data_IF_526457225856
#
_entry.id   IF_526457225856
#
_cell.length_a   1.000
_cell.length_b   1.000
_cell.length_c   1.000
_cell.angle_alpha   90.00
_cell.angle_beta   90.00
_cell.angle_gamma   90.00
#
_symmetry.space_group_name_H-M   'P 1'
#
loop_
_entity.id
_entity.type
_entity.pdbx_description
1 polymer ?
#
# COMPACT_ATOMS: atom_id res chain seq x y z
N UNK A 1 -28.44 24.12 31.04
CA UNK A 1 -27.88 24.67 32.54
C UNK A 1 -26.51 24.79 32.43
N UNK A 2 -25.32 25.53 32.07
CA UNK A 2 -24.13 25.53 32.21
C UNK A 2 -23.86 25.13 33.84
N UNK A 3 -22.58 23.90 33.34
CA UNK A 3 -22.37 23.90 34.95
C UNK A 3 -21.45 25.08 35.73
N UNK A 4 -21.66 24.76 36.89
CA UNK A 4 -21.40 26.19 37.55
C UNK A 4 -19.80 25.95 37.87
N UNK A 5 -19.36 27.56 38.05
CA UNK A 5 -17.60 27.31 38.15
C UNK A 5 -16.63 27.01 39.01
N UNK A 6 -17.81 26.49 39.91
CA UNK A 6 -17.07 25.58 40.92
C UNK A 6 -16.69 24.29 40.08
N UNK A 7 -17.20 23.77 39.39
CA UNK A 7 -17.10 21.93 39.15
C UNK A 7 -15.91 21.88 37.61
N UNK A 8 -15.39 23.27 37.19
CA UNK A 8 -15.06 23.22 36.14
C UNK A 8 -13.31 23.12 36.83
N UNK A 9 -13.45 24.26 38.09
CA UNK A 9 -12.28 24.28 38.66
C UNK A 9 -11.90 23.18 39.44
N UNK A 10 -12.24 22.69 40.19
CA UNK A 10 -12.68 21.25 40.82
C UNK A 10 -12.07 20.14 39.85
N UNK A 11 -12.80 20.09 38.27
CA UNK A 11 -12.14 19.11 37.08
C UNK A 11 -10.69 19.54 37.00
N UNK A 12 -10.21 20.62 36.57
CA UNK A 12 -8.96 21.61 35.83
C UNK A 12 -8.07 21.26 37.05
N UNK A 13 -8.73 21.17 38.39
CA UNK A 13 -7.59 20.86 39.44
C UNK A 13 -6.85 19.28 39.31
N UNK A 14 -8.17 18.37 39.49
CA UNK A 14 -7.91 16.93 39.10
C UNK A 14 -6.81 16.32 38.22
N UNK A 15 -7.27 17.23 37.11
CA UNK A 15 -5.96 16.98 35.99
C UNK A 15 -4.62 17.69 36.01
N UNK A 16 -4.85 18.56 36.63
CA UNK A 16 -3.42 19.21 37.16
C UNK A 16 -2.47 18.41 37.77
N UNK A 17 -3.63 17.89 39.07
CA UNK A 17 -2.83 16.94 40.24
C UNK A 17 -2.46 15.67 39.83
N UNK A 18 -2.89 15.35 38.67
CA UNK A 18 -2.91 14.13 37.69
C UNK A 18 -1.71 13.96 37.25
N UNK A 19 -1.30 14.81 36.00
CA UNK A 19 -0.79 15.26 35.44
C UNK A 19 0.74 15.73 36.23
N UNK A 20 0.84 16.50 37.42
CA UNK A 20 1.81 16.50 37.81
C UNK A 20 2.08 14.88 38.91
N UNK A 21 1.43 14.57 39.03
CA UNK A 21 1.57 12.86 39.89
C UNK A 21 2.21 12.35 39.13
N UNK A 22 1.86 12.03 38.00
CA UNK A 22 2.91 11.44 36.56
C UNK A 22 3.74 12.10 36.38
N UNK A 23 4.02 13.05 36.45
CA UNK A 23 5.57 13.70 36.16
C UNK A 23 6.89 13.53 37.45
N UNK A 24 5.93 13.08 38.78
CA UNK A 24 7.03 12.56 39.96
C UNK A 24 7.30 11.51 40.15
N UNK A 25 7.27 10.55 39.12
CA UNK A 25 7.51 9.24 39.27
C UNK A 25 8.62 8.93 38.98
N UNK A 26 9.97 8.51 39.50
CA UNK A 26 11.07 7.97 39.01
C UNK A 26 11.08 7.54 38.10
N UNK A 27 12.00 7.10 37.34
CA UNK A 27 12.15 6.62 35.81
C UNK A 27 12.47 5.22 35.97
N UNK A 28 11.93 4.73 36.98
CA UNK A 28 11.93 2.85 37.03
C UNK A 28 10.64 2.38 37.72
N UNK A 29 9.87 3.25 37.28
CA UNK A 29 8.32 2.38 37.92
C UNK A 29 7.49 2.45 36.31
N UNK A 30 7.48 1.61 35.94
CA UNK A 30 6.16 1.34 34.49
C UNK A 30 5.29 1.91 34.87
N UNK A 31 4.88 3.11 34.08
CA UNK A 31 3.66 3.34 33.90
C UNK A 31 2.28 2.42 33.96
N UNK A 32 1.07 2.53 34.68
CA UNK A 32 0.61 1.24 34.41
C UNK A 32 0.09 1.91 32.99
N UNK A 33 -0.06 2.88 32.03
CA UNK A 33 -0.71 3.12 30.38
C UNK A 33 0.04 4.50 30.53
N UNK A 34 0.51 4.01 29.43
CA UNK A 34 1.26 5.27 28.62
C UNK A 34 -0.01 5.91 27.76
N UNK A 35 0.27 7.72 27.96
CA UNK A 35 -0.65 8.80 27.78
C UNK A 35 -1.18 8.54 26.06
N UNK A 36 -0.88 7.98 25.46
CA UNK A 36 -1.10 7.23 23.96
C UNK A 36 -2.06 6.62 24.47
N UNK A 37 -2.32 5.21 24.81
CA UNK A 37 -2.94 4.17 25.33
C UNK A 37 -4.76 5.00 25.62
N UNK A 38 -4.57 6.06 26.38
CA UNK A 38 -5.53 6.71 26.33
C UNK A 38 -6.57 7.46 25.76
N UNK A 39 -5.52 8.16 25.22
CA UNK A 39 -6.43 8.83 23.64
C UNK A 39 -7.56 8.51 23.34
N UNK A 40 -7.81 7.12 22.72
CA UNK A 40 -9.23 7.18 22.18
C UNK A 40 -10.31 6.65 23.41
N UNK A 41 -10.00 7.16 24.48
CA UNK A 41 -10.75 7.15 25.63
C UNK A 41 -10.89 8.24 25.88
N UNK A 42 -10.32 9.78 25.38
CA UNK A 42 -10.19 10.47 25.28
C UNK A 42 -11.37 11.44 24.60
N UNK A 43 -12.35 12.43 24.63
CA UNK A 43 -13.35 12.62 24.02
C UNK A 43 -12.76 12.97 22.81
N UNK A 44 -13.55 13.01 21.72
CA UNK A 44 -12.85 12.83 20.02
C UNK A 44 -12.32 14.54 19.76
N UNK A 45 -12.88 15.58 20.66
CA UNK A 45 -12.28 17.25 20.22
C UNK A 45 -10.79 17.18 20.07
N UNK A 46 -11.05 16.45 21.53
CA UNK A 46 -9.27 16.29 22.13
C UNK A 46 -8.37 15.41 21.78
N UNK A 47 -8.71 14.12 21.30
CA UNK A 47 -7.97 12.91 20.54
C UNK A 47 -7.59 12.70 19.28
N UNK A 48 -8.75 12.96 18.79
CA UNK A 48 -8.21 13.06 17.34
C UNK A 48 -7.46 14.36 16.17
N UNK A 49 -7.24 15.00 16.73
CA UNK A 49 -6.55 15.86 16.16
C UNK A 49 -5.30 15.26 16.51
N UNK A 50 -4.89 14.92 17.48
CA UNK A 50 -3.57 14.50 18.37
C UNK A 50 -3.29 12.90 17.68
N UNK A 51 -4.35 12.20 18.07
CA UNK A 51 -4.47 10.83 16.96
C UNK A 51 -4.50 10.94 16.08
N UNK A 52 -4.90 11.55 14.99
CA UNK A 52 -4.52 12.07 13.40
C UNK A 52 -3.19 12.61 13.02
N UNK A 53 -2.27 13.49 14.00
CA UNK A 53 -0.70 13.59 13.99
C UNK A 53 0.04 12.46 14.14
N UNK A 54 -0.35 11.53 14.98
CA UNK A 54 0.35 10.14 15.42
C UNK A 54 0.36 8.92 14.54
N UNK A 55 -0.76 9.02 13.88
CA UNK A 55 -1.15 8.35 12.84
C UNK A 55 -1.37 8.18 11.37
N UNK A 56 -1.08 7.50 10.15
CA UNK A 56 -1.90 7.65 9.26
C UNK A 56 -1.93 6.13 8.44
N UNK A 57 -2.88 6.38 7.52
CA UNK A 57 -3.25 5.45 6.54
C UNK A 57 -1.77 4.63 6.25
N UNK A 58 -0.83 4.99 6.38
CA UNK A 58 0.49 4.02 5.88
C UNK A 58 0.68 3.60 7.22
N UNK A 59 0.06 3.53 8.38
CA UNK A 59 0.62 2.66 9.74
C UNK A 59 0.06 1.64 9.70
N UNK A 60 -1.68 1.19 8.77
CA UNK A 60 -2.25 0.00 8.50
C UNK A 60 -0.81 -0.94 7.94
N UNK A 61 0.28 -1.06 7.50
CA UNK A 61 1.34 -1.55 6.56
C UNK A 61 2.19 -2.31 7.97
N UNK A 62 2.26 -3.73 8.19
CA UNK A 62 2.72 -4.46 8.62
C UNK A 62 4.37 -4.05 8.68
N UNK A 63 5.82 -4.07 9.51
CA UNK A 63 6.88 -3.31 9.10
C UNK A 63 7.59 -4.68 9.13
N UNK A 64 8.75 -5.37 7.95
CA UNK A 64 9.03 -6.38 8.21
C UNK A 64 10.10 -6.19 9.65
N UNK A 65 10.50 -6.89 10.53
CA UNK A 65 11.15 -7.15 11.29
C UNK A 65 12.26 -8.09 11.25
N UNK A 66 12.07 -8.82 10.23
CA UNK A 66 13.33 -9.85 10.02
C UNK A 66 12.90 -11.05 9.65
N UNK A 67 13.34 -12.42 9.53
CA UNK A 67 12.77 -13.85 9.57
C UNK A 67 13.65 -14.66 10.10
N UNK A 68 12.54 -15.40 10.94
CA UNK A 68 13.17 -16.55 12.50
C UNK A 68 13.34 -17.62 11.73
N UNK A 69 14.76 -18.23 11.45
CA UNK A 69 14.77 -19.81 11.20
C UNK A 69 15.80 -20.85 11.97
N UNK A 70 16.48 -21.58 11.94
CA UNK A 70 16.88 -22.46 12.94
C UNK A 70 18.12 -23.20 12.19
N UNK A 71 19.22 -23.23 12.74
CA UNK A 71 19.38 -23.65 14.10
C UNK A 71 20.11 -22.19 14.69
N UNK A 72 20.75 -21.37 13.78
CA UNK A 72 21.26 -20.45 14.76
C UNK A 72 21.00 -18.71 14.47
N UNK A 73 20.11 -18.78 13.77
CA UNK A 73 19.39 -17.35 13.25
C UNK A 73 17.81 -16.78 13.94
N UNK A 74 18.96 -16.76 15.56
CA UNK A 74 18.28 -15.33 16.47
C UNK A 74 18.02 -14.57 15.90
N UNK A 75 16.69 -13.93 15.44
CA UNK A 75 16.93 -12.48 15.08
C UNK A 75 16.03 -11.29 16.48
N UNK A 76 16.52 -10.36 16.29
CA UNK A 76 16.68 -9.65 17.38
C UNK A 76 15.77 -7.86 16.96
N UNK A 77 15.18 -7.72 17.26
CA UNK A 77 14.23 -6.19 17.28
C UNK A 77 13.69 -5.58 18.11
N UNK A 78 12.84 -4.23 17.77
CA UNK A 78 12.53 -3.40 18.72
C UNK A 78 10.96 -3.44 18.36
N UNK A 79 10.37 -3.60 19.04
CA UNK A 79 9.14 -3.66 18.96
C UNK A 79 8.27 -2.07 19.16
N UNK A 80 6.95 -2.43 18.89
CA UNK A 80 6.07 -0.65 18.93
C UNK A 80 6.14 -0.85 20.86
N UNK A 81 5.86 -2.02 21.52
CA UNK A 81 5.27 -2.29 22.58
C UNK A 81 6.72 -2.61 23.53
N UNK A 82 7.27 -3.71 22.91
CA UNK A 82 8.55 -4.04 23.64
C UNK A 82 9.86 -3.94 23.40
N UNK A 83 10.88 -3.58 23.97
CA UNK A 83 12.14 -2.98 23.43
C UNK A 83 13.02 -3.89 23.17
N UNK A 84 12.70 -5.11 24.01
CA UNK A 84 13.69 -6.05 23.60
C UNK A 84 13.09 -7.33 22.75
N UNK A 85 13.07 -8.02 22.49
CA UNK A 85 12.45 -8.99 21.47
C UNK A 85 13.19 -9.65 20.52
N UNK A 86 13.37 -10.82 20.35
CA UNK A 86 13.99 -12.06 19.74
C UNK A 86 13.37 -13.35 19.41
N UNK A 87 13.13 -13.52 18.16
CA UNK A 87 12.47 -14.86 17.92
C UNK A 87 13.83 -16.13 16.99
N UNK A 88 13.33 -17.68 17.26
CA UNK A 88 13.62 -18.45 16.10
C UNK A 88 12.74 -19.20 15.83
N UNK A 89 13.28 -20.71 15.57
CA UNK A 89 12.20 -21.38 14.62
C UNK A 89 12.42 -22.38 15.46
N UNK A 90 11.61 -23.83 15.69
CA UNK A 90 12.41 -25.56 16.21
C UNK A 90 11.74 -26.01 15.09
N UNK A 91 12.36 -26.44 14.18
CA UNK A 91 11.48 -27.88 13.24
C UNK A 91 11.17 -28.85 14.85
N UNK A 92 9.69 -29.64 14.12
CA UNK A 92 9.55 -30.54 14.49
C UNK A 92 8.61 -31.64 13.88
N UNK A 93 8.93 -32.73 13.93
CA UNK A 93 7.62 -33.48 13.17
C UNK A 93 6.88 -34.49 14.40
N UNK A 94 6.10 -33.82 15.18
CA UNK A 94 5.04 -34.28 16.23
C UNK A 94 3.96 -34.75 15.13
N UNK A 95 3.27 -34.53 13.88
CA UNK A 95 2.01 -35.51 13.47
C UNK A 95 2.97 -36.69 12.69
N UNK A 96 4.17 -36.75 12.28
CA UNK A 96 4.35 -37.72 10.93
C UNK A 96 4.62 -38.07 9.59
N UNK A 97 4.35 -36.32 9.25
CA UNK A 97 4.21 -35.81 8.03
C UNK A 97 5.36 -35.93 7.15
N UNK A 98 5.80 -36.15 6.18
CA UNK A 98 6.53 -35.99 5.56
C UNK A 98 7.58 -35.24 5.59
N UNK A 99 7.03 -34.10 6.16
CA UNK A 99 7.77 -32.56 6.20
C UNK A 99 7.76 -32.30 7.66
N UNK A 100 7.30 -32.82 8.37
CA UNK A 100 6.71 -32.14 9.49
C UNK A 100 5.77 -30.77 9.96
N UNK A 101 6.54 -30.25 10.57
CA UNK A 101 6.15 -28.88 11.03
C UNK A 101 6.90 -28.08 11.81
N UNK A 102 6.43 -26.88 12.60
CA UNK A 102 7.75 -26.05 13.76
C UNK A 102 6.76 -25.22 14.40
N UNK A 103 7.79 -24.74 15.30
CA UNK A 103 7.24 -24.03 16.51
C UNK A 103 7.89 -22.73 16.26
N UNK A 104 7.71 -21.59 16.07
CA UNK A 104 8.31 -20.14 16.08
C UNK A 104 8.13 -19.49 17.58
N UNK A 105 8.88 -19.65 18.08
CA UNK A 105 9.92 -18.64 19.98
C UNK A 105 9.21 -16.84 19.57
N UNK A 106 9.07 -16.14 20.12
CA UNK A 106 8.81 -15.39 20.02
C UNK A 106 9.48 -14.47 21.61
N UNK A 107 10.16 -14.39 22.16
CA UNK A 107 9.97 -13.56 23.73
C UNK A 107 10.25 -12.23 23.17
N UNK A 108 9.22 -11.66 24.08
CA UNK A 108 8.72 -9.80 23.86
C UNK A 108 9.40 -9.89 25.52
N UNK A 109 10.21 -8.54 25.22
CA UNK A 109 10.97 -8.03 27.14
C UNK A 109 10.47 -7.00 27.42
N UNK A 110 10.55 -5.85 28.10
CA UNK A 110 10.61 -4.61 28.46
C UNK A 110 9.56 -3.88 27.48
N UNK A 111 8.14 -4.54 28.38
CA UNK A 111 7.41 -3.44 27.82
C UNK A 111 7.32 -2.03 28.62
N UNK A 112 6.87 -1.33 27.53
CA UNK A 112 6.08 0.23 27.78
C UNK A 112 5.27 0.44 29.23
N UNK A 113 4.18 -0.38 28.79
CA UNK A 113 3.16 -0.32 29.92
C UNK A 113 2.85 -1.38 30.29
N UNK A 114 1.66 -1.34 31.04
CA UNK A 114 0.90 -2.73 31.23
C UNK A 114 -0.18 -3.13 30.34
N UNK A 115 -0.69 -2.00 29.70
CA UNK A 115 -1.80 -2.18 28.18
C UNK A 115 -1.44 -2.21 27.08
N UNK A 116 0.22 -2.35 26.72
CA UNK A 116 0.34 -1.97 25.80
C UNK A 116 0.32 -3.17 24.89
N UNK A 117 0.61 -3.48 23.41
CA UNK A 117 -0.02 -5.05 22.96
C UNK A 117 0.96 -4.54 21.30
N UNK A 118 1.56 -5.64 20.97
CA UNK A 118 2.07 -5.13 19.93
C UNK A 118 1.58 -6.61 19.01
N UNK A 119 1.05 -6.55 17.76
CA UNK A 119 0.43 -7.33 17.04
C UNK A 119 1.47 -7.64 15.65
N UNK A 120 1.66 -9.05 15.70
CA UNK A 120 2.70 -9.42 14.24
C UNK A 120 1.81 -10.36 13.50
N UNK A 121 2.45 -10.04 12.26
CA UNK A 121 2.40 -11.06 11.23
C UNK A 121 2.83 -11.96 10.93
N UNK A 122 3.06 -13.35 10.26
CA UNK A 122 4.25 -14.29 9.95
C UNK A 122 3.30 -14.61 8.65
N UNK A 123 4.72 -14.80 7.18
CA UNK A 123 4.35 -14.94 6.15
C UNK A 123 5.51 -15.92 5.86
N UNK A 124 4.90 -16.80 5.20
CA UNK A 124 5.84 -17.83 4.20
C UNK A 124 5.18 -17.58 2.91
N UNK A 125 5.97 -17.59 1.55
CA UNK A 125 4.84 -18.03 0.01
C UNK A 125 3.84 -18.45 -0.02
N UNK A 126 3.80 -19.64 1.08
CA UNK A 126 2.39 -20.05 0.98
C UNK A 126 1.29 -20.01 1.95
N UNK A 127 1.32 -18.91 2.88
CA UNK A 127 0.75 -18.83 4.09
C UNK A 127 0.73 -18.07 4.92
N UNK A 128 -0.32 -16.71 5.11
CA UNK A 128 -0.19 -15.67 6.48
C UNK A 128 -0.97 -16.08 7.74
N UNK A 129 -0.77 -15.84 8.67
CA UNK A 129 -0.96 -15.79 10.09
C UNK A 129 -0.50 -14.66 10.82
N UNK A 130 -1.44 -14.68 11.99
CA UNK A 130 -0.80 -13.24 12.81
C UNK A 130 -1.26 -13.69 14.57
N UNK A 131 -0.64 -12.89 15.13
CA UNK A 131 -0.28 -13.24 16.65
C UNK A 131 -0.19 -12.30 17.15
N UNK A 132 -0.82 -11.96 18.55
CA UNK A 132 -0.92 -10.30 19.55
C UNK A 132 -0.14 -10.62 20.79
N UNK A 133 0.68 -9.80 21.46
CA UNK A 133 1.49 -10.25 22.58
C UNK A 133 1.40 -8.70 23.31
N UNK A 134 0.80 -9.58 24.94
CA UNK A 134 0.54 -8.19 25.72
C UNK A 134 1.26 -8.31 27.00
N UNK A 135 1.93 -9.37 27.17
CA UNK A 135 2.67 -9.59 28.24
C UNK A 135 4.42 -10.14 27.77
N UNK A 136 5.36 -9.56 29.03
CA UNK A 136 6.46 -9.71 28.45
C UNK A 136 6.75 -11.20 29.23
N UNK A 137 6.88 -12.09 27.83
CA UNK A 137 7.22 -14.04 27.96
C UNK A 137 7.66 -14.23 26.89
N UNK A 138 7.99 -15.33 27.18
CA UNK A 138 8.19 -16.31 25.57
C UNK A 138 6.86 -16.57 25.54
N UNK A 139 6.59 -16.58 24.07
CA UNK A 139 5.57 -16.96 23.04
C UNK A 139 5.72 -18.26 22.13
N UNK A 140 4.98 -18.76 21.73
CA UNK A 140 5.37 -19.90 20.80
C UNK A 140 3.68 -19.89 19.85
N UNK A 141 4.28 -19.46 18.73
CA UNK A 141 3.34 -19.81 17.37
C UNK A 141 3.64 -21.30 16.70
N UNK A 142 2.61 -22.25 16.78
CA UNK A 142 2.79 -23.48 16.39
C UNK A 142 2.35 -23.85 14.73
N UNK A 143 3.15 -23.73 13.90
CA UNK A 143 2.92 -24.62 12.83
C UNK A 143 3.04 -26.22 12.66
N UNK A 144 1.62 -26.35 12.59
CA UNK A 144 1.60 -27.63 12.73
C UNK A 144 2.31 -28.92 11.56
N UNK A 145 1.92 -28.53 10.61
CA UNK A 145 2.40 -28.85 8.73
C UNK A 145 2.70 -27.92 8.16
N UNK A 146 4.25 -28.19 7.42
CA UNK A 146 4.21 -27.54 6.08
C UNK A 146 3.34 -27.98 4.77
N UNK A 147 2.96 -27.01 4.06
CA UNK A 147 2.21 -27.13 2.86
C UNK A 147 2.76 -28.44 1.56
N UNK A 148 3.89 -28.46 2.11
CA UNK A 148 4.59 -29.27 1.19
C UNK A 148 6.43 -29.32 1.12
N UNK A 149 6.90 -29.88 0.46
CA UNK A 149 8.31 -29.76 0.31
C UNK A 149 9.02 -28.07 0.01
N UNK A 150 8.10 -27.48 -0.74
CA UNK A 150 8.66 -26.41 -1.18
C UNK A 150 8.49 -25.14 0.22
N UNK A 151 7.49 -25.04 0.83
CA UNK A 151 7.14 -24.53 2.07
C UNK A 151 8.63 -25.08 3.06
N UNK A 152 8.53 -26.05 3.14
CA UNK A 152 9.68 -26.42 4.33
C UNK A 152 10.98 -26.25 3.88
N UNK A 153 11.35 -26.26 2.41
CA UNK A 153 12.53 -25.68 2.10
C UNK A 153 12.84 -24.22 2.30
N UNK A 154 12.18 -23.33 1.52
CA UNK A 154 11.74 -22.29 2.27
C UNK A 154 11.74 -21.59 3.31
N UNK A 155 11.16 -22.10 4.30
CA UNK A 155 11.23 -21.33 5.96
C UNK A 155 12.86 -22.16 6.27
N UNK A 156 13.40 -23.63 6.07
CA UNK A 156 14.34 -23.72 6.39
C UNK A 156 15.91 -22.71 5.96
N UNK A 157 15.69 -22.31 4.61
CA UNK A 157 17.10 -21.48 3.95
C UNK A 157 16.50 -20.17 4.60
N UNK A 158 15.73 -19.74 4.52
CA UNK A 158 14.84 -18.19 4.22
C UNK A 158 14.49 -17.61 5.42
N UNK A 159 13.68 -18.86 6.34
CA UNK A 159 13.12 -18.46 7.61
C UNK A 159 11.49 -17.63 7.17
N UNK A 160 10.52 -17.98 8.44
CA UNK A 160 9.62 -17.54 8.73
C UNK A 160 9.65 -15.83 8.92
N UNK A 161 8.93 -15.14 7.61
CA UNK A 161 9.01 -13.37 7.41
C UNK A 161 8.23 -13.54 9.02
N UNK A 162 8.69 -12.07 9.73
CA UNK A 162 7.92 -11.60 10.76
C UNK A 162 7.54 -10.06 10.23
N UNK A 163 6.37 -9.59 10.79
CA UNK A 163 6.16 -8.20 10.12
C UNK A 163 5.59 -8.12 11.60
N UNK A 164 5.91 -6.75 11.85
CA UNK A 164 5.05 -5.62 13.58
C UNK A 164 4.15 -4.86 12.84
N UNK A 165 2.85 -4.66 13.20
CA UNK A 165 2.15 -3.23 13.06
C UNK A 165 2.21 -2.85 14.17
N UNK A 166 3.00 -2.11 13.96
CA UNK A 166 3.70 -0.35 14.65
C UNK A 166 2.66 0.28 15.55
N UNK A 167 1.70 0.51 14.46
CA UNK A 167 0.39 0.83 15.35
C UNK A 167 0.10 0.45 16.44
N UNK A 168 0.07 -1.02 16.82
CA UNK A 168 -1.30 -2.24 17.57
C UNK A 168 -2.61 -1.95 17.09
N UNK A 169 -2.86 -2.67 17.97
CA UNK A 169 -4.13 -3.10 18.08
C UNK A 169 -5.30 -2.00 17.84
N UNK A 170 -5.20 -1.01 18.04
CA UNK A 170 -6.19 0.18 18.50
C UNK A 170 -5.68 1.88 16.91
N UNK A 171 -4.48 1.53 17.38
CA UNK A 171 -3.91 2.19 15.75
C UNK A 171 -4.20 1.47 14.31
N UNK A 172 -4.23 0.11 14.16
CA UNK A 172 -4.85 -0.44 13.29
C UNK A 172 -6.24 -0.10 13.08
N UNK A 173 -7.05 -0.51 13.57
CA UNK A 173 -8.67 -0.04 13.78
C UNK A 173 -8.64 1.27 13.26
N UNK A 174 -7.50 2.60 14.05
CA UNK A 174 -7.91 3.84 13.75
C UNK A 174 -7.53 3.91 12.06
N UNK A 175 -6.17 3.06 11.53
CA UNK A 175 -5.59 3.70 10.10
C UNK A 175 -6.70 2.41 9.11
N UNK A 176 -7.80 2.16 9.53
CA UNK A 176 -8.50 1.69 8.71
C UNK A 176 -9.88 2.50 8.65
N UNK A 177 -9.56 3.48 9.57
CA UNK A 177 -10.76 4.77 9.55
C UNK A 177 -10.09 5.70 8.86
N UNK A 178 -8.80 6.03 8.43
CA UNK A 178 -8.63 6.83 7.46
C UNK A 178 -8.13 5.69 6.02
N UNK A 179 -8.22 4.82 5.75
CA UNK A 179 -8.48 3.85 4.41
C UNK A 179 -9.43 4.00 4.18
N UNK A 180 -10.74 3.64 5.07
CA UNK A 180 -11.96 3.83 3.91
C UNK A 180 -12.19 5.20 3.54
N UNK A 181 -12.24 6.12 4.02
CA UNK A 181 -12.46 7.39 3.30
C UNK A 181 -11.77 7.97 2.17
N UNK A 182 -10.73 7.51 1.74
CA UNK A 182 -10.06 7.40 0.43
C UNK A 182 -11.05 7.26 -0.95
N UNK A 183 -11.43 5.64 -0.79
CA UNK A 183 -12.33 5.25 -2.07
C UNK A 183 -13.92 5.68 -1.92
N UNK A 184 -14.00 6.39 -0.93
CA UNK A 184 -15.40 7.31 -1.03
C UNK A 184 -15.59 8.50 -2.14
N UNK A 185 -16.60 8.73 -2.72
CA UNK A 185 -16.72 9.96 -3.43
C UNK A 185 -17.83 11.04 -2.73
N UNK A 186 -16.97 11.59 -1.72
CA UNK A 186 -17.21 12.34 -0.80
C UNK A 186 -16.52 13.60 -0.35
N UNK A 187 -16.42 14.96 -0.02
CA UNK A 187 -15.49 16.25 0.28
C UNK A 187 -14.76 15.68 1.38
N UNK A 188 -15.32 14.42 1.93
CA UNK A 188 -14.50 13.87 2.80
C UNK A 188 -13.07 12.88 2.43
N UNK A 189 -13.81 12.43 1.35
CA UNK A 189 -12.80 11.31 0.62
C UNK A 189 -11.65 11.79 -0.22
N UNK A 190 -11.98 13.00 -1.09
CA UNK A 190 -11.08 13.77 -1.47
C UNK A 190 -10.36 14.67 -0.51
N UNK A 191 -10.68 15.23 0.72
CA UNK A 191 -9.79 15.72 1.57
C UNK A 191 -8.68 14.65 1.89
N UNK A 192 -9.30 13.65 2.37
CA UNK A 192 -8.56 12.53 2.97
C UNK A 192 -7.49 11.98 1.56
N UNK A 193 -7.67 11.83 0.39
CA UNK A 193 -6.76 11.58 -0.51
C UNK A 193 -5.60 12.97 -1.04
N UNK A 194 -6.22 14.30 -0.70
CA UNK A 194 -4.85 15.70 -0.83
C UNK A 194 -4.24 14.89 0.60
N UNK A 195 -4.53 14.93 1.41
CA UNK A 195 -4.28 15.04 2.91
C UNK A 195 -3.08 13.66 2.96
N UNK A 196 -3.56 12.82 2.43
CA UNK A 196 -2.40 11.33 2.39
C UNK A 196 -1.28 11.78 1.48
N UNK A 197 -1.64 12.40 -0.25
CA UNK A 197 -0.34 13.18 -0.74
C UNK A 197 0.30 14.29 -0.32
N UNK A 198 -0.32 14.65 0.48
CA UNK A 198 0.83 15.82 1.31
C UNK A 198 1.18 15.77 2.50
N UNK A 199 1.11 14.80 3.36
CA UNK A 199 1.49 14.02 4.19
C UNK A 199 2.64 13.19 3.81
N UNK A 200 2.47 12.02 2.93
CA UNK A 200 3.60 11.32 2.27
C UNK A 200 4.26 11.78 1.30
N UNK A 201 3.80 12.58 0.40
CA UNK A 201 4.76 12.90 -1.10
C UNK A 201 4.95 14.37 -0.46
N UNK A 202 4.78 14.92 0.33
CA UNK A 202 4.48 16.66 0.48
C UNK A 202 4.15 16.97 -1.11
N UNK A 203 2.85 16.44 -1.95
CA UNK A 203 2.23 17.22 -2.92
C UNK A 203 1.21 18.28 -2.52
N UNK A 204 0.81 19.23 -2.58
CA UNK A 204 0.13 20.33 -2.88
C UNK A 204 -0.65 19.97 -3.42
N UNK A 205 -1.91 20.34 -3.63
CA UNK A 205 -3.18 20.09 -4.69
C UNK A 205 -4.00 21.75 -4.49
N UNK A 206 -3.37 22.68 -5.22
CA UNK A 206 -4.47 23.83 -5.19
C UNK A 206 -5.64 24.03 -6.22
N UNK A 207 -6.73 24.32 -5.86
CA UNK A 207 -8.29 25.03 -6.44
C UNK A 207 -7.30 26.31 -7.37
N UNK A 208 -7.74 25.49 -8.20
CA UNK A 208 -7.43 26.66 -10.11
C UNK A 208 -8.56 27.58 -9.86
N UNK A 209 -8.17 28.92 -9.94
CA UNK A 209 -9.34 29.97 -9.86
C UNK A 209 -10.46 29.98 -11.44
N UNK A 210 -11.13 30.37 -11.28
CA UNK A 210 -12.40 30.52 -11.80
C UNK A 210 -12.34 31.23 -12.63
N UNK A 211 -12.91 31.72 -14.24
CA UNK A 211 -13.51 30.65 -14.69
C UNK A 211 -12.13 29.70 -15.22
N UNK A 212 -12.51 28.10 -14.97
CA UNK A 212 -11.77 27.43 -15.43
C UNK A 212 -11.70 27.00 -17.03
N UNK A 213 -10.60 27.86 -18.04
CA UNK A 213 -10.71 28.12 -19.18
C UNK A 213 -9.43 27.24 -19.88
N UNK A 214 -9.62 26.85 -20.64
CA UNK A 214 -8.36 26.56 -21.80
C UNK A 214 -8.30 27.09 -22.64
N UNK A 215 -7.06 27.44 -23.85
CA UNK A 215 -7.00 28.12 -24.50
C UNK A 215 -6.33 27.21 -25.81
N UNK A 216 -6.49 25.94 -25.41
CA UNK A 216 -5.87 24.87 -26.39
C UNK A 216 -7.44 24.28 -27.13
N UNK A 217 -7.49 24.09 -28.49
CA UNK A 217 -9.09 23.57 -29.48
C UNK A 217 -7.86 22.29 -29.56
N UNK A 218 -8.60 21.53 -29.83
CA UNK A 218 -8.13 19.77 -30.84
C UNK A 218 -7.50 19.94 -31.82
N UNK A 219 -7.11 21.21 -33.08
CA UNK A 219 -6.35 21.27 -33.83
C UNK A 219 -4.76 21.86 -33.14
N UNK A 220 -4.59 22.21 -32.41
CA UNK A 220 -3.67 22.50 -31.21
C UNK A 220 -2.87 21.09 -30.91
N UNK A 221 -3.81 19.79 -30.73
CA UNK A 221 -3.46 18.67 -30.30
C UNK A 221 -2.70 17.99 -31.41
N UNK A 222 -1.72 16.87 -31.49
CA UNK A 222 -1.32 16.50 -32.81
C UNK A 222 -0.80 14.73 -32.04
N UNK A 223 -0.37 13.74 -32.74
CA UNK A 223 0.08 12.22 -32.54
C UNK A 223 1.08 12.35 -31.41
N UNK A 224 0.84 11.47 -30.70
CA UNK A 224 2.35 11.33 -29.58
C UNK A 224 2.06 12.49 -28.54
N UNK A 225 1.43 13.11 -28.68
CA UNK A 225 1.23 14.28 -27.26
C UNK A 225 0.35 13.39 -26.20
N UNK A 226 0.73 13.71 -25.02
CA UNK A 226 0.51 13.07 -24.09
C UNK A 226 -0.39 13.46 -22.95
N UNK A 227 -1.11 12.99 -22.59
CA UNK A 227 -2.94 13.03 -21.14
C UNK A 227 -2.15 12.88 -20.12
N UNK A 228 -2.03 13.58 -19.09
CA UNK A 228 -1.36 12.94 -17.97
C UNK A 228 -2.83 13.32 -17.02
N UNK A 229 -3.47 12.36 -16.11
CA UNK A 229 -4.72 12.10 -15.70
C UNK A 229 -4.30 12.24 -14.21
N UNK A 230 -5.15 12.69 -13.19
CA UNK A 230 -5.08 12.52 -11.86
C UNK A 230 -6.32 12.48 -11.04
N UNK A 231 -6.46 11.62 -10.91
CA UNK A 231 -8.02 11.15 -9.97
C UNK A 231 -7.91 10.91 -8.30
N UNK A 232 -8.34 12.06 -7.64
CA UNK A 232 -8.55 12.02 -6.42
C UNK A 232 -10.16 12.02 -5.47
N UNK A 233 -10.94 11.55 -6.22
CA UNK A 233 -12.10 11.27 -5.59
C UNK A 233 -12.54 9.99 -5.86
N UNK A 234 -13.43 9.09 -5.14
CA UNK A 234 -14.23 8.33 -5.32
C UNK A 234 -12.98 7.09 -5.51
N UNK A 235 -13.42 5.70 -6.12
CA UNK A 235 -12.92 4.14 -5.94
C UNK A 235 -11.78 4.64 -6.52
N UNK A 236 -11.67 5.05 -7.84
CA UNK A 236 -10.28 5.40 -8.85
C UNK A 236 -9.19 7.00 -7.97
N UNK A 237 -10.10 7.40 -7.66
CA UNK A 237 -8.68 8.70 -6.58
C UNK A 237 -8.24 7.81 -5.71
N UNK A 238 -8.96 6.96 -5.14
CA UNK A 238 -8.63 6.28 -4.03
C UNK A 238 -7.47 5.18 -4.08
N UNK A 239 -7.15 4.13 -5.41
CA UNK A 239 -6.27 3.63 -5.99
C UNK A 239 -5.35 4.91 -6.19
N UNK A 240 -5.78 5.60 -6.80
CA UNK A 240 -4.65 6.44 -7.99
C UNK A 240 -3.69 7.40 -7.02
N UNK A 241 -4.47 7.91 -5.88
CA UNK A 241 -3.84 7.99 -4.55
C UNK A 241 -2.24 7.34 -3.96
N UNK A 242 -2.53 5.70 -3.75
CA UNK A 242 -1.70 5.13 -3.64
C UNK A 242 -0.77 4.52 -5.03
N UNK A 243 -0.81 4.61 -5.93
CA UNK A 243 -0.27 4.50 -7.31
C UNK A 243 1.01 5.37 -7.46
N UNK A 244 -0.04 6.81 -6.87
CA UNK A 244 1.15 7.91 -7.05
C UNK A 244 1.82 8.17 -5.69
N UNK A 245 1.51 7.77 -4.74
CA UNK A 245 2.52 7.19 -3.57
C UNK A 245 3.67 6.55 -3.52
N UNK A 246 3.36 5.35 -4.62
CA UNK A 246 4.39 4.41 -4.78
C UNK A 246 5.46 4.42 -5.89
N UNK A 247 4.77 5.31 -6.83
CA UNK A 247 5.24 5.11 -7.98
C UNK A 247 6.39 7.02 -7.71
N UNK A 248 5.83 8.06 -6.82
CA UNK A 248 6.99 9.30 -6.93
C UNK A 248 5.65 10.18 -8.12
N UNK A 249 4.97 9.46 -8.49
CA UNK A 249 4.36 10.09 -9.81
C UNK A 249 3.33 11.35 -9.66
N UNK A 250 2.96 12.37 -9.94
CA UNK A 250 1.74 13.23 -9.48
C UNK A 250 0.13 13.00 -10.55
N UNK A 251 0.59 11.64 -11.13
CA UNK A 251 -0.81 11.20 -12.14
C UNK A 251 -0.74 9.93 -11.55
N UNK A 252 -2.24 9.35 -12.04
CA UNK A 252 -2.14 8.00 -11.85
C UNK A 252 -2.48 6.74 -13.15
N UNK A 253 -3.30 7.81 -14.02
CA UNK A 253 -3.07 7.18 -15.55
C UNK A 253 -2.83 8.23 -16.44
N UNK A 254 -2.51 7.57 -17.58
CA UNK A 254 -2.06 8.31 -18.85
C UNK A 254 -2.65 7.59 -20.03
N UNK A 255 -2.81 8.66 -20.78
CA UNK A 255 -3.38 8.49 -22.29
C UNK A 255 -2.47 9.15 -23.64
N UNK A 256 -2.54 8.19 -24.40
CA UNK A 256 -1.83 9.45 -25.49
C UNK A 256 -2.89 9.79 -27.15
N UNK A 257 -2.39 11.01 -27.46
CA UNK A 257 -3.57 11.11 -28.48
C UNK A 257 -2.79 10.60 -29.84
N UNK A 258 -3.49 10.63 -30.82
CA UNK A 258 -3.05 10.30 -32.54
C UNK A 258 -4.72 10.62 -33.27
N UNK A 259 -3.99 11.21 -34.17
CA UNK A 259 -4.76 11.87 -35.12
C UNK A 259 -4.86 10.88 -36.66
N UNK A 260 -5.75 10.79 -37.42
CA UNK A 260 -5.77 9.68 -38.32
C UNK A 260 -5.75 9.99 -39.47
N UNK A 261 -5.83 9.75 -40.70
CA UNK A 261 -5.51 10.09 -42.13
C UNK A 261 -6.34 11.22 -42.45
N UNK A 262 -7.71 11.33 -41.82
CA UNK A 262 -8.92 12.83 -42.25
C UNK A 262 -7.92 13.74 -40.60
N UNK A 263 -7.14 13.93 -39.75
CA UNK A 263 -7.02 14.24 -39.04
C UNK A 263 -8.36 14.75 -37.83
N UNK A 264 -9.10 13.45 -37.44
CA UNK A 264 -9.38 13.64 -36.37
C UNK A 264 -8.78 12.66 -35.19
N UNK A 265 -8.82 13.30 -33.79
CA UNK A 265 -8.44 13.30 -32.41
C UNK A 265 -8.76 12.01 -31.94
N UNK A 266 -7.95 11.14 -31.98
CA UNK A 266 -8.31 10.17 -31.01
C UNK A 266 -7.29 9.91 -29.99
N UNK A 267 -7.96 9.14 -28.60
CA UNK A 267 -7.17 8.81 -27.35
C UNK A 267 -7.42 7.58 -27.33
N UNK A 268 -5.53 6.68 -27.49
CA UNK A 268 -5.57 5.60 -26.54
C UNK A 268 -5.04 5.43 -24.97
N UNK A 269 -5.64 4.46 -24.49
CA UNK A 269 -5.16 4.20 -23.18
C UNK A 269 -5.56 2.67 -22.93
N UNK A 270 -5.22 2.59 -21.23
CA UNK A 270 -5.52 0.88 -21.10
C UNK A 270 -6.08 1.44 -19.68
N UNK A 271 -7.54 0.78 -19.44
CA UNK A 271 -8.15 0.96 -17.93
C UNK A 271 -9.64 1.11 -18.67
N UNK A 272 -10.31 1.80 -19.76
CA UNK A 272 -11.40 1.34 -20.29
C UNK A 272 -12.03 0.43 -20.14
N UNK A 273 -13.41 0.80 -19.28
CA UNK A 273 -14.34 -0.14 -19.23
C UNK A 273 -15.21 -0.91 -20.38
N UNK A 274 -15.14 -1.50 -20.70
CA UNK A 274 -16.17 -2.42 -22.02
C UNK A 274 -17.77 -2.97 -21.33
N UNK A 275 -18.73 -2.89 -22.48
CA UNK A 275 -19.77 -2.92 -21.88
C UNK A 275 -20.28 -4.13 -21.65
N UNK A 276 -19.14 -5.65 -20.99
CA UNK A 276 -19.32 -6.16 -20.20
C UNK A 276 -18.79 -6.15 -18.18
N UNK A 277 -18.09 -5.08 -18.58
CA UNK A 277 -17.46 -4.93 -17.16
C UNK A 277 -15.97 -4.69 -17.16
N UNK A 278 -15.40 -5.21 -18.09
CA UNK A 278 -13.81 -5.77 -18.07
C UNK A 278 -13.21 -4.35 -18.59
N UNK A 279 -11.70 -3.78 -17.71
CA UNK A 279 -10.69 -3.03 -18.18
C UNK A 279 -10.36 -3.38 -19.35
N UNK A 280 -10.09 -2.79 -20.23
CA UNK A 280 -9.35 -3.28 -21.47
C UNK A 280 -8.51 -2.12 -22.44
N UNK A 281 -7.66 -2.75 -23.21
CA UNK A 281 -7.17 -1.13 -23.96
C UNK A 281 -8.38 -0.50 -25.09
N UNK A 282 -8.07 0.70 -25.07
CA UNK A 282 -9.40 1.09 -26.04
C UNK A 282 -8.77 2.56 -26.28
N UNK A 283 -8.81 2.46 -28.20
CA UNK A 283 -8.54 3.64 -28.95
C UNK A 283 -10.18 4.33 -29.36
N UNK A 284 -10.26 5.87 -28.56
CA UNK A 284 -11.27 6.26 -28.73
C UNK A 284 -11.46 7.24 -29.48
N UNK A 285 -12.54 7.91 -30.40
CA UNK A 285 -12.76 9.34 -30.63
C UNK A 285 -12.66 10.45 -29.69
N UNK A 286 -11.72 11.35 -29.68
CA UNK A 286 -11.73 12.54 -28.85
C UNK A 286 -13.20 13.17 -28.24
N UNK A 287 -14.09 13.20 -29.04
CA UNK A 287 -15.20 13.66 -28.53
C UNK A 287 -16.15 12.46 -27.83
N UNK A 288 -15.88 11.52 -27.84
CA UNK A 288 -16.41 10.30 -27.16
C UNK A 288 -15.85 10.71 -25.37
N UNK A 289 -14.43 10.48 -25.69
CA UNK A 289 -13.52 10.52 -24.20
C UNK A 289 -13.61 11.68 -23.34
N UNK A 290 -13.44 12.58 -24.35
CA UNK A 290 -13.70 13.88 -24.15
C UNK A 290 -15.09 14.11 -23.32
N UNK A 291 -16.51 13.93 -23.75
CA UNK A 291 -17.25 13.05 -22.94
C UNK A 291 -17.49 13.19 -22.01
N UNK A 292 -16.61 12.07 -21.89
CA UNK A 292 -16.85 10.41 -20.85
C UNK A 292 -16.16 11.31 -19.09
N UNK A 293 -14.81 11.80 -19.85
CA UNK A 293 -14.16 12.81 -18.65
C UNK A 293 -14.86 13.98 -18.32
N UNK A 294 -15.85 14.99 -18.95
CA UNK A 294 -16.44 15.69 -18.13
C UNK A 294 -17.78 15.76 -17.69
N UNK A 295 -18.34 14.69 -18.19
CA UNK A 295 -19.44 14.30 -17.50
C UNK A 295 -20.28 13.31 -16.47
N UNK A 296 -19.11 12.24 -17.02
CA UNK A 296 -19.36 10.35 -16.45
C UNK A 296 -18.59 10.69 -15.41
N UNK A 297 -17.15 10.67 -15.57
CA UNK A 297 -16.28 10.16 -14.84
C UNK A 297 -16.75 11.01 -13.28
N UNK A 298 -16.87 10.40 -12.39
CA UNK A 298 -17.27 10.72 -11.10
C UNK A 298 -15.87 11.12 -9.84
N UNK A 299 -14.77 10.89 -10.54
CA UNK A 299 -13.36 11.02 -10.00
C UNK A 299 -13.41 12.64 -9.96
N UNK A 300 -13.89 12.77 -11.26
CA UNK A 300 -13.55 14.35 -11.69
C UNK A 300 -12.23 14.86 -12.02
N UNK A 301 -11.38 13.98 -12.87
CA UNK A 301 -9.84 14.19 -12.95
C UNK A 301 -9.13 15.43 -12.74
N UNK A 302 -7.98 15.89 -12.63
CA UNK A 302 -7.41 16.77 -13.33
C UNK A 302 -6.52 16.41 -14.49
N UNK A 303 -7.25 16.71 -15.64
CA UNK A 303 -5.88 16.42 -17.12
C UNK A 303 -5.51 17.16 -17.31
N UNK A 304 -3.87 16.99 -18.01
CA UNK A 304 -2.65 17.86 -18.30
C UNK A 304 -2.49 17.21 -19.86
N UNK A 305 -2.11 18.22 -20.70
CA UNK A 305 -1.83 17.95 -21.99
C UNK A 305 -0.10 18.35 -21.61
N UNK A 306 0.75 17.23 -22.21
CA UNK A 306 1.78 17.44 -21.98
C UNK A 306 1.91 16.90 -23.45
N UNK A 307 2.44 18.20 -24.55
CA UNK A 307 2.76 18.48 -25.87
C UNK A 307 4.14 17.68 -26.07
N UNK A 308 4.55 16.95 -27.19
CA UNK A 308 5.84 16.54 -27.31
C UNK A 308 6.48 17.18 -27.81
N UNK A 309 7.94 17.51 -27.51
CA UNK A 309 9.06 18.71 -27.37
C UNK A 309 9.45 18.52 -29.12
N UNK A 310 9.81 19.49 -29.60
CA UNK A 310 9.29 19.78 -30.78
C UNK A 310 10.71 18.28 -31.97
N UNK A 311 12.05 18.43 -31.06
CA UNK A 311 12.97 17.50 -31.78
C UNK A 311 11.95 16.22 -31.77
N UNK A 312 11.21 16.10 -30.86
CA UNK A 312 10.68 14.51 -30.47
C UNK A 312 9.78 14.16 -31.52
N UNK A 313 8.95 15.27 -31.53
CA UNK A 313 7.79 15.22 -32.71
C UNK A 313 8.01 15.06 -33.77
N UNK A 314 9.39 15.73 -34.30
CA UNK A 314 9.74 15.30 -35.44
C UNK A 314 10.61 13.80 -35.92
N UNK A 315 10.86 12.94 -34.79
CA UNK A 315 10.57 11.85 -34.96
C UNK A 315 9.86 10.65 -34.99
N UNK A 316 8.81 11.30 -34.51
CA UNK A 316 7.44 10.95 -34.29
C UNK A 316 7.04 10.34 -35.34
N UNK A 317 6.91 8.64 -35.60
CA UNK A 317 6.52 7.39 -36.69
C UNK A 317 4.99 7.60 -36.46
N UNK A 318 4.04 7.82 -36.83
CA UNK A 318 2.48 8.36 -36.64
C UNK A 318 2.43 7.01 -37.61
N UNK A 319 2.64 6.50 -38.44
CA UNK A 319 2.49 4.90 -39.10
C UNK A 319 2.35 3.86 -38.25
N UNK A 320 3.70 3.80 -37.38
CA UNK A 320 3.80 2.69 -36.61
C UNK A 320 3.31 2.87 -35.22
N UNK A 321 2.79 3.80 -34.82
CA UNK A 321 2.03 4.40 -33.67
C UNK A 321 0.36 3.50 -33.96
N UNK A 322 -0.07 4.57 -35.02
CA UNK A 322 -1.34 3.57 -35.31
C UNK A 322 -1.22 1.95 -35.56
N UNK A 323 -0.62 1.47 -36.22
CA UNK A 323 -0.20 -0.18 -36.32
C UNK A 323 0.09 -0.68 -35.15
N UNK A 324 0.51 -0.08 -33.82
CA UNK A 324 0.89 -0.23 -32.35
C UNK A 324 -0.59 -0.78 -31.70
N UNK A 325 -1.05 0.75 -32.06
CA UNK A 325 -2.47 1.39 -31.11
C UNK A 325 -3.46 0.21 -31.46
N UNK A 326 -4.03 -0.24 -32.93
CA UNK A 326 -4.71 -0.92 -33.58
C UNK A 326 -4.30 -2.39 -32.77
N UNK A 327 -2.86 -2.78 -32.69
CA UNK A 327 -2.71 -4.34 -32.13
C UNK A 327 -2.90 -4.52 -31.10
N UNK A 328 -2.89 -3.26 -30.09
CA UNK A 328 -3.57 -3.22 -29.33
C UNK A 328 -4.84 -2.89 -28.87
N UNK A 329 -5.64 -2.60 -29.52
CA UNK A 329 -7.08 -1.95 -29.40
C UNK A 329 -7.89 -3.35 -28.76
N UNK A 330 -8.67 -3.29 -27.64
CA UNK A 330 -9.46 -4.43 -27.06
C UNK A 330 -9.27 -5.58 -26.36
N UNK A 331 -7.73 -5.67 -26.23
CA UNK A 331 -6.83 -6.63 -25.49
C UNK A 331 -7.02 -6.09 -23.58
N UNK A 332 -6.82 -6.72 -22.85
CA UNK A 332 -7.05 -6.90 -21.78
C UNK A 332 -6.39 -5.80 -20.58
N UNK A 333 -6.35 -5.06 -19.98
CA UNK A 333 -5.97 -3.69 -19.22
C UNK A 333 -4.19 -4.66 -19.03
N UNK A 334 -3.10 -3.30 -18.97
CA UNK A 334 -1.80 -3.89 -19.20
C UNK A 334 -1.47 -4.33 -17.88
N UNK A 335 -2.02 -4.82 -17.19
CA UNK A 335 -1.41 -6.18 -15.68
C UNK A 335 -0.13 -5.76 -15.48
N UNK A 336 0.42 -5.94 -16.73
CA UNK A 336 2.13 -6.60 -16.43
C UNK A 336 2.91 -5.59 -16.42
N UNK A 337 2.44 -4.09 -16.43
CA UNK A 337 3.20 -3.03 -16.21
C UNK A 337 3.09 -2.23 -14.71
N UNK A 338 1.91 -2.80 -14.38
CA UNK A 338 0.99 -2.11 -12.94
C UNK A 338 2.30 -2.08 -11.67
N UNK A 339 2.45 -3.46 -11.36
CA UNK A 339 3.20 -3.68 -10.43
C UNK A 339 4.79 -3.67 -10.53
N UNK A 340 5.12 -3.78 -11.28
CA UNK A 340 6.74 -3.20 -11.91
C UNK A 340 6.59 -1.54 -11.95
N UNK A 341 5.92 -0.94 -11.93
CA UNK A 341 5.73 0.61 -11.73
C UNK A 341 6.34 0.64 -10.23
N UNK A 342 5.72 -0.02 -9.58
CA UNK A 342 6.07 0.21 -8.00
C UNK A 342 7.55 -0.62 -7.42
N UNK A 343 8.12 -1.59 -8.08
CA UNK A 343 8.84 -2.16 -7.99
C UNK A 343 10.48 -2.27 -9.05
N UNK A 344 10.70 -1.00 -9.10
CA UNK A 344 11.82 -0.84 -9.78
C UNK A 344 13.35 -1.08 -9.22
N UNK A 345 13.40 -1.70 -8.28
CA UNK A 345 14.93 -1.45 -7.72
C UNK A 345 14.26 -2.60 -6.48
N UNK A 346 15.64 -3.54 -6.20
CA UNK A 346 16.07 -4.57 -5.26
C UNK A 346 14.94 -4.12 -3.84
N UNK A 347 15.13 -2.51 -3.43
CA UNK A 347 15.31 -2.48 -2.03
C UNK A 347 15.40 -0.47 -1.89
N UNK A 348 15.17 0.00 -2.85
CA UNK A 348 15.51 1.58 -2.59
C UNK A 348 14.47 1.97 -3.30
N UNK A 349 13.57 1.56 -3.81
CA UNK A 349 12.55 2.49 -4.43
C UNK A 349 11.03 2.18 -3.44
N UNK A 350 10.89 1.42 -2.29
CA UNK A 350 9.64 1.36 -1.77
C UNK A 350 9.51 2.70 -1.13
N UNK A 351 8.25 3.54 -0.80
CA UNK A 351 8.10 4.07 0.74
C UNK A 351 7.74 3.67 1.65
N UNK A 352 8.37 4.25 2.90
CA UNK A 352 8.37 3.60 3.87
C UNK A 352 6.76 3.61 4.55
N UNK A 353 6.59 2.05 5.60
CA UNK A 353 7.04 0.93 5.61
C UNK A 353 7.27 0.06 4.53
N UNK A 354 6.38 0.03 3.42
CA UNK A 354 6.89 -0.56 2.24
C UNK A 354 7.96 -1.20 1.92
N UNK A 355 8.01 -2.14 2.07
CA UNK A 355 9.58 -3.52 1.19
C UNK A 355 9.57 -4.56 0.52
N UNK A 356 10.19 -5.29 0.35
CA UNK A 356 10.12 -6.12 -0.94
C UNK A 356 9.54 -7.31 -0.25
N UNK A 357 9.77 -7.24 1.57
CA UNK A 357 9.00 -8.86 1.94
C UNK A 357 7.54 -8.37 2.41
N UNK A 358 6.83 -7.35 2.22
CA UNK A 358 5.87 -6.85 2.14
C UNK A 358 5.20 -7.41 1.32
N UNK A 359 5.41 -6.46 -0.03
CA UNK A 359 4.75 -6.60 -1.46
C UNK A 359 5.07 -8.41 -1.90
N UNK A 360 5.58 -8.62 -1.32
CA UNK A 360 6.20 -10.40 -2.10
C UNK A 360 4.78 -11.03 -1.09
N UNK A 361 4.68 -11.00 0.43
CA UNK A 361 3.82 -11.54 1.34
C UNK A 361 2.26 -11.22 1.22
N UNK A 362 1.84 -9.60 0.37
CA UNK A 362 0.46 -9.38 -0.09
C UNK A 362 0.52 -9.73 -1.30
N UNK A 363 0.82 -9.95 -1.87
CA UNK A 363 0.88 -11.35 -3.04
C UNK A 363 0.23 -12.40 -3.18
N UNK A 364 1.17 -13.40 -2.45
CA UNK A 364 0.82 -14.72 -1.60
C UNK A 364 -0.58 -14.32 -1.28
N UNK A 365 -1.31 -13.41 -0.57
CA UNK A 365 -2.62 -13.41 -0.24
C UNK A 365 -3.42 -13.00 -1.16
N UNK A 366 -2.80 -11.85 -2.18
CA UNK A 366 -3.74 -12.01 -3.26
C UNK A 366 -4.10 -13.10 -4.69
N UNK A 367 -3.10 -13.47 -4.35
CA UNK A 367 -2.94 -14.94 -5.10
C UNK A 367 -4.25 -15.67 -4.92
N UNK A 368 -4.17 -16.47 -3.12
CA UNK A 368 -5.31 -16.80 -2.73
C UNK A 368 -7.15 -16.64 -2.89
N UNK A 369 -6.59 -15.02 -2.71
CA UNK A 369 -8.28 -13.76 -3.06
C UNK A 369 -8.50 -13.97 -4.94
N UNK A 370 -7.67 -13.73 -5.55
CA UNK A 370 -7.67 -13.36 -6.89
C UNK A 370 -6.65 -13.87 -7.97
N UNK A 371 -6.32 -15.25 -8.31
CA UNK A 371 -5.47 -15.74 -8.96
C UNK A 371 -4.93 -15.62 -10.31
N UNK A 372 -6.68 -15.74 -10.68
CA UNK A 372 -5.88 -14.78 -11.84
C UNK A 372 -5.45 -13.59 -12.23
N UNK A 373 -6.08 -12.57 -11.53
CA UNK A 373 -5.43 -11.29 -11.21
C UNK A 373 -3.68 -11.37 -11.11
N UNK A 374 -3.32 -12.08 -9.78
CA UNK A 374 -2.27 -12.08 -9.33
C UNK A 374 -1.38 -12.90 -10.34
N UNK A 375 -1.44 -14.12 -11.23
CA UNK A 375 -1.10 -14.34 -12.23
C UNK A 375 -0.54 -13.47 -13.06
N UNK A 376 -1.39 -12.90 -13.51
CA UNK A 376 -1.42 -11.69 -14.46
C UNK A 376 -0.34 -10.55 -14.20
N UNK A 377 -0.46 -10.29 -13.44
CA UNK A 377 0.23 -9.04 -12.79
C UNK A 377 1.53 -9.55 -12.25
N UNK A 378 2.12 -10.57 -11.91
CA UNK A 378 3.03 -11.08 -11.52
C UNK A 378 3.79 -12.45 -12.21
N UNK A 379 3.13 -13.41 -12.60
CA UNK A 379 3.71 -14.50 -13.32
C UNK A 379 4.19 -14.10 -14.78
N UNK A 380 3.37 -13.20 -15.84
CA UNK A 380 3.32 -12.94 -16.92
C UNK A 380 3.86 -11.73 -17.05
N UNK A 381 3.96 -10.58 -16.07
CA UNK A 381 4.81 -9.37 -16.10
C UNK A 381 6.33 -10.13 -15.87
N UNK A 382 6.58 -11.16 -15.30
CA UNK A 382 8.14 -11.39 -15.50
C UNK A 382 8.64 -12.54 -16.56
N UNK A 383 7.36 -13.31 -16.87
CA UNK A 383 7.96 -13.97 -17.95
C UNK A 383 8.44 -13.04 -19.20
N UNK A 384 7.28 -11.49 -19.17
CA UNK A 384 7.82 -10.76 -20.37
C UNK A 384 8.82 -10.18 -19.92
N UNK A 385 9.24 -9.64 -19.29
CA UNK A 385 10.54 -9.19 -18.96
C UNK A 385 12.12 -9.74 -18.79
N UNK A 386 11.47 -11.48 -18.64
CA UNK A 386 12.75 -12.43 -18.69
C UNK A 386 12.44 -12.95 -19.68
N UNK A 387 11.52 -13.05 -20.78
CA UNK A 387 11.90 -13.26 -21.82
C UNK A 387 11.59 -14.16 -21.99
N UNK A 388 11.03 -14.89 -20.64
CA UNK A 388 10.57 -17.00 -20.59
C UNK A 388 9.09 -16.93 -20.35
N UNK A 389 9.30 -18.49 -20.02
CA UNK A 389 7.59 -18.67 -19.86
C UNK A 389 7.87 -19.86 -18.29
N UNK A 390 8.77 -19.97 -17.93
CA UNK A 390 8.85 -20.85 -16.66
C UNK A 390 8.20 -20.25 -15.46
N UNK A 391 8.00 -19.01 -15.06
CA UNK A 391 6.99 -18.57 -14.04
C UNK A 391 5.68 -19.00 -14.36
N UNK A 392 5.13 -20.35 -13.82
CA UNK A 392 3.80 -21.22 -13.31
C UNK A 392 3.47 -21.05 -12.77
N UNK A 393 4.21 -20.22 -11.77
CA UNK A 393 3.36 -20.35 -9.83
C UNK A 393 4.55 -19.62 -9.34
N UNK A 394 3.36 -19.03 -8.49
CA UNK A 394 4.23 -17.64 -7.21
C UNK A 394 5.34 -18.08 -6.39
N UNK A 395 5.38 -19.51 -6.04
CA UNK A 395 6.72 -19.99 -5.68
C UNK A 395 8.19 -19.86 -6.34
N UNK A 396 8.04 -20.06 -7.54
CA UNK A 396 8.95 -19.77 -8.79
C UNK A 396 9.51 -18.71 -8.47
N UNK A 397 8.50 -18.01 -8.55
CA UNK A 397 8.32 -16.45 -9.07
C UNK A 397 8.89 -15.73 -7.85
N UNK A 398 8.51 -15.95 -6.55
CA UNK A 398 9.15 -15.48 -5.69
C UNK A 398 10.29 -15.79 -4.93
N UNK A 399 10.65 -17.19 -5.53
CA UNK A 399 12.53 -17.43 -5.07
C UNK A 399 13.17 -16.29 -6.26
N UNK A 400 12.20 -16.37 -7.19
CA UNK A 400 13.77 -15.75 -8.32
C UNK A 400 13.63 -14.62 -8.00
N UNK A 401 12.56 -13.35 -7.27
CA UNK A 401 12.27 -12.31 -6.81
C UNK A 401 12.95 -12.38 -5.55
N UNK A 402 12.97 -12.88 -4.81
CA UNK A 402 13.69 -12.75 -3.30
C UNK A 402 15.51 -12.81 -4.18
N UNK A 403 15.62 -13.75 -5.03
CA UNK A 403 17.51 -14.21 -5.46
C UNK A 403 17.59 -13.18 -6.24
N UNK A 404 16.73 -12.57 -7.21
CA UNK A 404 17.25 -11.24 -7.93
C UNK A 404 17.49 -9.63 -7.09
N UNK A 405 16.06 -10.18 -6.10
CA UNK A 405 16.48 -8.60 -5.44
C UNK A 405 17.07 -9.03 -3.92
N UNK A 406 18.05 -10.22 -3.96
CA UNK A 406 18.55 -10.25 -2.70
C UNK A 406 20.33 -9.95 -3.14
N UNK A 407 20.66 -10.92 -4.59
CA UNK A 407 22.22 -10.72 -5.35
C UNK A 407 22.54 -9.19 -5.57
#
# INVERSE_FOLDING_TARGET
MPPTSSSLLASSFFLFFAVSFFFSLPHAAKLPFCPRDVLPLLPRQVSWPILNSLHSAVDLLPSFVGAASSPNDTLEWKGACFVKNRAWMEFHNKTGSEFGGGTLHIKVSNSHSWTCMDLYVFATPYRVTWDYYFLSREHTFVFKEWEGKAEFEYVKNRGVSIFLMQAGMLGTLQALWDVFPLFTNTGWGENSNIGFLKKHMGASFEQRPQPWVTNISVDDIHSGDFLAISKIRGRWGGFETLEKWVSGAYAGHTAVCLKDSEGKLWVGESGHENEKGEDVIAVLPWDEWWDFELKRDDSNPHIALLPLHPDMRAKFNETAAWEYAQSMDGKPYGYHNMIFSWIDTKDGNYPPPLDAHLVASVMTVWNQIQPEYAANMWNEALNKRLGSQVFNSLSSTFDALIVSLAC
#
